data_IF_496032431116
#
_entry.id   IF_496032431116
#
_cell.length_a   1.000
_cell.length_b   1.000
_cell.length_c   1.000
_cell.angle_alpha   90.00
_cell.angle_beta   90.00
_cell.angle_gamma   90.00
#
_symmetry.space_group_name_H-M   'P 1'
#
loop_
_entity.id
_entity.type
_entity.pdbx_description
1 polymer ?
#
# COMPACT_ATOMS: atom_id res chain seq x y z
N UNK A 1 -2.98 7.48 30.15
CA UNK A 1 -2.75 6.86 28.83
C UNK A 1 -1.35 7.70 28.28
N UNK A 2 -0.57 7.31 28.02
CA UNK A 2 0.66 8.31 27.40
C UNK A 2 0.52 8.04 25.84
N UNK A 3 -0.30 9.39 24.78
CA UNK A 3 -0.12 9.57 23.68
C UNK A 3 1.15 9.05 23.30
N UNK A 4 0.94 7.84 22.36
CA UNK A 4 2.13 7.64 21.51
C UNK A 4 2.63 8.64 20.79
N UNK A 5 4.24 8.92 20.97
CA UNK A 5 4.40 10.54 20.05
C UNK A 5 4.83 9.43 18.53
N UNK A 6 3.90 10.07 18.10
CA UNK A 6 3.69 9.95 16.50
C UNK A 6 4.82 11.01 15.67
N UNK A 7 4.90 10.33 14.57
CA UNK A 7 6.00 10.72 13.80
C UNK A 7 5.78 11.82 12.88
N UNK A 8 6.39 12.96 13.27
CA UNK A 8 5.87 14.12 11.86
C UNK A 8 6.02 13.48 10.42
N UNK A 9 5.56 14.45 9.61
CA UNK A 9 5.90 14.24 7.85
C UNK A 9 6.99 14.08 7.96
N UNK A 10 7.66 15.07 8.11
CA UNK A 10 9.44 14.90 8.02
C UNK A 10 10.34 13.60 8.76
N UNK A 11 9.60 13.06 9.46
CA UNK A 11 10.50 11.61 9.96
C UNK A 11 9.99 10.61 8.93
N UNK A 12 8.74 10.62 8.68
CA UNK A 12 8.22 9.75 7.64
C UNK A 12 8.82 10.09 6.35
N UNK A 13 9.14 11.14 5.77
CA UNK A 13 9.76 11.50 4.32
C UNK A 13 11.32 10.61 4.31
N UNK A 14 11.83 11.50 5.55
CA UNK A 14 13.24 10.83 6.03
C UNK A 14 13.43 9.00 5.87
N UNK A 15 12.52 8.13 6.40
CA UNK A 15 12.29 7.02 6.46
C UNK A 15 11.89 6.04 5.00
N UNK A 16 11.56 7.36 4.33
CA UNK A 16 11.60 6.53 3.04
C UNK A 16 12.75 7.15 2.02
N UNK A 17 13.27 8.27 2.04
CA UNK A 17 14.33 8.39 1.75
C UNK A 17 15.55 7.84 1.65
N UNK A 18 15.64 7.03 3.12
CA UNK A 18 17.21 6.36 4.04
C UNK A 18 16.84 4.93 3.41
N UNK A 19 15.24 3.99 3.18
CA UNK A 19 15.24 3.17 2.82
C UNK A 19 15.19 2.78 1.34
N UNK A 20 14.56 3.60 0.76
CA UNK A 20 14.20 3.52 -0.64
C UNK A 20 14.52 5.12 -1.68
N UNK A 21 15.60 4.63 -1.80
CA UNK A 21 15.98 6.68 -2.28
C UNK A 21 15.92 6.51 -3.56
N UNK A 22 15.46 5.39 -4.06
CA UNK A 22 15.11 6.26 -6.23
C UNK A 22 13.18 6.06 -5.85
N UNK A 23 12.90 6.33 -4.42
CA UNK A 23 11.40 7.17 -4.83
C UNK A 23 11.77 8.52 -4.95
N UNK A 24 10.26 8.41 -5.33
CA UNK A 24 9.90 10.17 -5.84
C UNK A 24 8.86 11.11 -5.19
N UNK A 25 8.87 12.13 -4.41
CA UNK A 25 7.71 12.78 -3.81
C UNK A 25 7.44 13.99 -4.70
N UNK A 26 6.14 14.18 -4.84
CA UNK A 26 5.25 15.03 -5.20
C UNK A 26 4.06 15.79 -4.60
N UNK A 27 3.39 16.61 -5.12
CA UNK A 27 2.27 16.80 -4.66
C UNK A 27 1.98 17.06 -2.63
N UNK A 28 3.42 17.91 -2.74
CA UNK A 28 3.57 18.33 -1.10
C UNK A 28 2.99 19.62 -0.72
N UNK A 29 2.21 19.25 0.56
CA UNK A 29 1.95 20.42 1.38
C UNK A 29 2.45 19.93 2.76
N UNK A 30 2.18 21.53 3.50
CA UNK A 30 2.86 21.27 4.80
C UNK A 30 2.47 19.68 5.67
N UNK A 31 1.07 19.22 5.58
CA UNK A 31 0.64 18.12 6.32
C UNK A 31 0.42 17.15 5.26
N UNK A 32 0.94 17.02 4.17
CA UNK A 32 0.70 15.06 3.61
C UNK A 32 1.69 16.01 2.15
N UNK A 33 2.20 14.38 1.62
CA UNK A 33 3.06 14.00 0.35
C UNK A 33 2.09 12.97 -0.05
N UNK A 34 2.57 12.77 -1.40
CA UNK A 34 2.43 11.44 -2.35
C UNK A 34 4.22 10.95 -2.49
N UNK A 35 4.13 9.91 -3.05
CA UNK A 35 5.21 9.01 -3.15
C UNK A 35 5.60 8.05 -3.82
N UNK A 36 6.21 7.86 -4.97
CA UNK A 36 6.37 6.59 -5.96
C UNK A 36 7.21 5.98 -6.24
N UNK A 37 7.19 4.43 -6.26
CA UNK A 37 8.43 3.56 -6.03
C UNK A 37 7.97 2.48 -6.82
N UNK A 38 8.56 1.89 -7.37
CA UNK A 38 8.52 0.34 -7.89
C UNK A 38 9.03 -0.57 -6.89
N UNK A 39 8.03 -1.96 -7.08
CA UNK A 39 8.72 -3.24 -6.61
C UNK A 39 8.26 -4.14 -7.32
N UNK A 40 9.59 -4.87 -7.35
CA UNK A 40 9.33 -6.13 -8.14
C UNK A 40 9.16 -7.51 -6.67
N UNK A 41 7.94 -7.70 -6.34
CA UNK A 41 8.00 -8.93 -5.11
C UNK A 41 8.60 -10.22 -5.17
N UNK A 42 9.07 -10.90 -6.18
CA UNK A 42 10.23 -11.94 -6.55
C UNK A 42 10.99 -12.14 -7.50
N UNK A 43 12.01 -12.29 -7.44
CA UNK A 43 13.09 -12.14 -8.90
C UNK A 43 11.94 -13.25 -9.98
N UNK A 44 11.05 -13.40 -9.97
CA UNK A 44 9.99 -14.28 -11.47
C UNK A 44 8.73 -13.00 -11.19
N UNK A 45 8.74 -12.21 -10.28
CA UNK A 45 7.75 -11.22 -10.69
C UNK A 45 7.88 -10.20 -11.68
N UNK A 46 6.65 -9.92 -12.18
CA UNK A 46 6.67 -7.95 -12.83
C UNK A 46 7.17 -6.86 -11.92
N UNK A 47 7.73 -6.28 -12.19
CA UNK A 47 7.79 -5.17 -11.82
C UNK A 47 6.69 -4.47 -11.60
N UNK A 48 6.10 -3.50 -10.45
CA UNK A 48 5.11 -2.82 -10.41
C UNK A 48 5.27 -1.51 -9.70
N UNK A 49 4.98 -0.70 -10.40
CA UNK A 49 4.64 0.95 -9.83
C UNK A 49 3.43 1.10 -8.72
N UNK A 50 3.81 1.86 -7.78
CA UNK A 50 2.60 2.40 -6.98
C UNK A 50 2.82 3.74 -6.47
N UNK A 51 1.86 4.52 -5.96
CA UNK A 51 2.35 5.59 -5.05
C UNK A 51 1.19 5.75 -3.77
N UNK A 52 2.31 6.20 -2.69
CA UNK A 52 1.82 6.27 -1.23
C UNK A 52 1.31 7.68 -0.95
N UNK A 53 -0.05 7.98 -0.72
CA UNK A 53 -0.34 9.46 -0.28
C UNK A 53 -0.75 8.88 1.23
N UNK A 54 0.19 10.01 1.61
CA UNK A 54 0.10 10.63 3.22
C UNK A 54 -0.29 11.50 3.69
N UNK A 55 -1.10 11.36 4.73
CA UNK A 55 -1.32 12.89 5.10
C UNK A 55 -2.14 12.76 6.81
N UNK A 56 -1.46 13.64 7.29
CA UNK A 56 -1.36 13.69 9.14
C UNK A 56 -2.59 13.60 9.64
N UNK A 57 -2.63 12.59 10.43
CA UNK A 57 -3.97 11.95 10.78
C UNK A 57 -4.57 11.30 10.21
N UNK A 58 -4.44 11.06 9.11
CA UNK A 58 -5.10 9.91 8.52
C UNK A 58 -4.34 8.57 7.84
N UNK A 59 -5.09 7.84 7.61
CA UNK A 59 -4.57 6.72 6.96
C UNK A 59 -3.95 6.36 5.78
N UNK A 60 -2.95 5.86 5.69
CA UNK A 60 -1.85 6.04 4.75
C UNK A 60 -3.14 5.37 3.01
N UNK A 61 -3.11 6.17 2.09
CA UNK A 61 -3.31 5.59 1.23
C UNK A 61 -2.48 5.10 -0.08
N UNK A 62 -2.79 3.66 -0.55
CA UNK A 62 -1.77 3.49 -1.48
C UNK A 62 -2.46 2.86 -3.20
N UNK A 63 -1.85 3.69 -4.28
CA UNK A 63 -2.49 3.16 -5.40
C UNK A 63 -1.64 2.49 -6.61
N UNK A 64 -1.81 1.67 -7.33
CA UNK A 64 -0.96 0.67 -8.19
C UNK A 64 -1.27 1.97 -9.21
N UNK A 65 -0.32 2.30 -10.13
CA UNK A 65 -0.02 3.05 -11.01
C UNK A 65 0.08 2.49 -12.63
N UNK A 66 0.24 1.82 -12.47
CA UNK A 66 0.18 0.77 -13.98
C UNK A 66 -1.41 -0.31 -13.69
N UNK A 67 -1.96 -0.26 -14.83
CA UNK A 67 -3.35 -0.92 -15.11
C UNK A 67 -3.35 -2.43 -14.69
N UNK A 68 -3.86 -2.71 -13.91
CA UNK A 68 -4.20 -4.00 -13.73
C UNK A 68 -4.93 -4.56 -14.11
N UNK A 69 -4.73 -6.03 -14.74
CA UNK A 69 -5.42 -6.76 -14.93
C UNK A 69 -6.24 -7.36 -14.37
N UNK A 70 -7.21 -7.98 -14.76
CA UNK A 70 -8.47 -8.66 -13.80
C UNK A 70 -8.09 -10.33 -14.25
N UNK A 71 -8.26 -10.91 -13.65
CA UNK A 71 -8.48 -12.60 -13.80
C UNK A 71 -9.84 -13.10 -14.61
N UNK A 72 -9.48 -13.79 -15.36
CA UNK A 72 -10.76 -14.02 -16.45
C UNK A 72 -12.15 -14.21 -15.28
N UNK A 73 -12.96 -13.85 -15.87
CA UNK A 73 -14.49 -13.85 -15.28
C UNK A 73 -14.26 -12.75 -14.08
N UNK A 74 -13.77 -12.35 -13.57
CA UNK A 74 -14.02 -11.13 -12.52
C UNK A 74 -13.69 -10.01 -12.70
N UNK A 75 -14.63 -9.51 -12.19
CA UNK A 75 -15.22 -8.26 -12.27
C UNK A 75 -14.36 -6.80 -11.67
N UNK A 76 -13.40 -7.10 -10.35
CA UNK A 76 -12.44 -6.13 -10.17
C UNK A 76 -11.72 -6.54 -9.14
N UNK A 77 -10.39 -5.99 -8.85
CA UNK A 77 -9.57 -6.09 -8.03
C UNK A 77 -9.89 -7.08 -6.76
N UNK A 78 -9.33 -8.00 -6.44
CA UNK A 78 -9.19 -8.52 -5.01
C UNK A 78 -8.60 -7.58 -3.71
N UNK A 79 -9.40 -7.23 -2.44
CA UNK A 79 -8.10 -6.51 -1.85
C UNK A 79 -7.59 -5.31 -2.44
N UNK A 80 -9.29 -4.34 -2.57
CA UNK A 80 -9.37 -3.17 -3.19
C UNK A 80 -10.00 -2.30 -2.45
N UNK A 81 -10.11 -0.77 -1.94
CA UNK A 81 -11.00 -0.23 -1.26
C UNK A 81 -11.69 0.47 -3.23
N UNK A 82 -11.13 0.12 -3.74
CA UNK A 82 -11.98 1.13 -5.17
C UNK A 82 -10.73 0.63 -6.11
N UNK A 83 -11.02 -0.20 -7.10
CA UNK A 83 -11.19 -1.03 -7.94
C UNK A 83 -10.92 0.01 -9.18
N UNK A 84 -11.80 1.03 -9.73
CA UNK A 84 -11.34 1.99 -10.93
C UNK A 84 -10.13 3.10 -10.72
N UNK A 85 -10.16 2.75 -9.46
CA UNK A 85 -8.71 3.81 -8.53
C UNK A 85 -7.68 3.36 -8.30
N UNK A 86 -7.57 2.04 -8.39
CA UNK A 86 -6.60 0.35 -8.08
C UNK A 86 -6.25 0.74 -6.51
N UNK A 87 -7.39 1.46 -5.55
CA UNK A 87 -6.67 2.19 -4.54
C UNK A 87 -6.45 0.61 -3.36
N UNK A 88 -5.79 0.11 -3.36
CA UNK A 88 -5.34 -1.37 -2.58
C UNK A 88 -5.33 -1.13 -0.97
N UNK A 89 -6.06 -2.08 -0.76
CA UNK A 89 -6.24 -2.21 0.67
C UNK A 89 -4.92 -3.17 1.64
N UNK A 90 -4.34 -2.67 2.12
CA UNK A 90 -2.67 -2.66 2.32
C UNK A 90 -2.55 -3.59 4.23
N UNK A 91 -3.85 -2.93 4.66
CA UNK A 91 -3.56 -3.08 5.89
C UNK A 91 -5.39 -2.86 6.48
N UNK A 92 -5.67 -3.44 7.74
CA UNK A 92 -6.94 -3.16 8.40
C UNK A 92 -6.58 -2.25 8.82
N UNK A 93 -7.37 -0.99 8.03
CA UNK A 93 -7.51 0.43 8.94
C UNK A 93 -8.33 0.42 10.09
N UNK A 94 -8.98 -0.35 10.29
CA UNK A 94 -10.25 -0.13 11.63
C UNK A 94 -9.19 -0.97 12.91
N UNK A 95 -8.31 -1.92 12.44
CA UNK A 95 -7.67 -2.70 13.82
C UNK A 95 -6.21 -1.77 14.15
N UNK A 96 -6.27 -0.45 13.74
CA UNK A 96 -5.04 0.51 13.76
C UNK A 96 -3.60 -0.20 13.79
N UNK A 97 -3.77 -1.40 12.80
CA UNK A 97 -2.25 -2.00 12.23
C UNK A 97 -1.26 -1.14 11.64
N UNK A 98 -1.55 -0.42 11.11
CA UNK A 98 -0.40 0.57 11.23
C UNK A 98 -1.50 2.21 11.77
N UNK A 99 -0.21 2.70 12.10
CA UNK A 99 -0.53 4.51 12.54
C UNK A 99 0.51 5.36 12.33
N UNK A 100 0.57 6.71 12.58
CA UNK A 100 1.67 7.45 12.51
C UNK A 100 2.80 7.10 13.62
N UNK A 101 1.99 6.69 14.65
CA UNK A 101 3.76 6.27 15.87
C UNK A 101 4.80 5.22 15.10
N UNK A 102 4.08 4.54 13.63
CA UNK A 102 5.02 3.86 13.32
C UNK A 102 5.85 4.06 11.91
N UNK A 103 6.76 3.75 11.54
CA UNK A 103 7.30 4.06 10.34
C UNK A 103 6.52 3.44 9.27
N UNK A 104 6.28 4.39 7.98
CA UNK A 104 5.72 4.37 7.19
C UNK A 104 6.55 3.29 6.01
N UNK A 105 7.66 3.50 6.37
CA UNK A 105 8.75 2.16 5.22
C UNK A 105 7.94 0.95 5.64
N UNK A 106 7.27 0.57 6.81
CA UNK A 106 7.11 -0.81 7.49
C UNK A 106 6.08 -1.29 6.42
N UNK A 107 4.89 -0.61 5.85
CA UNK A 107 4.13 -0.64 5.06
C UNK A 107 4.40 -1.51 3.36
N UNK A 108 5.59 -1.09 3.12
CA UNK A 108 6.22 -1.63 1.72
C UNK A 108 6.21 -2.52 1.35
N UNK A 109 6.80 -3.65 2.58
CA UNK A 109 6.44 -4.96 2.23
C UNK A 109 5.46 -5.53 2.12
N UNK A 110 4.07 -4.84 2.98
CA UNK A 110 2.99 -5.38 2.23
C UNK A 110 2.12 -5.10 1.45
N UNK A 111 2.61 -4.10 0.63
CA UNK A 111 2.49 -3.45 -0.87
C UNK A 111 3.45 -4.43 -1.60
N UNK A 112 4.32 -5.27 -1.16
CA UNK A 112 5.39 -5.98 -2.12
C UNK A 112 4.35 -7.26 -2.64
N UNK A 113 3.87 -7.95 -1.22
CA UNK A 113 3.40 -8.98 -0.78
C UNK A 113 1.57 -9.24 -1.41
N UNK A 114 1.01 -7.45 -1.59
CA UNK A 114 0.06 -7.71 -1.78
C UNK A 114 0.09 -8.08 -3.84
N UNK A 115 1.00 -7.20 -4.55
CA UNK A 115 1.39 -7.78 -5.96
C UNK A 115 1.93 -9.44 -5.40
N UNK A 116 2.48 -9.59 -5.28
CA UNK A 116 2.96 -11.05 -4.87
C UNK A 116 1.18 -11.90 -4.98
N UNK A 117 0.36 -11.68 -3.96
CA UNK A 117 -0.97 -12.83 -4.33
C UNK A 117 -1.61 -12.22 -5.60
N UNK A 118 -1.06 -10.75 -5.39
CA UNK A 118 -1.76 -10.32 -6.79
C UNK A 118 -1.50 -11.30 -8.17
N UNK A 119 -0.33 -11.81 -8.30
CA UNK A 119 -0.18 -12.67 -9.52
C UNK A 119 -0.42 -13.68 -9.70
N UNK A 120 -0.53 -14.40 -8.16
CA UNK A 120 -1.21 -15.58 -7.77
C UNK A 120 -2.94 -15.65 -8.25
N UNK A 121 -3.39 -14.73 -7.56
CA UNK A 121 -4.73 -14.71 -7.89
C UNK A 121 -5.37 -14.50 -9.08
N UNK A 122 -4.44 -13.39 -10.58
CA UNK A 122 -4.51 -13.87 -11.73
C UNK A 122 -4.74 -15.26 -12.54
N UNK A 123 -4.05 -16.49 -11.81
CA UNK A 123 -3.99 -17.15 -12.11
C UNK A 123 -4.94 -18.51 -11.18
N UNK A 124 -5.42 -18.03 -10.21
CA UNK A 124 -5.97 -18.80 -9.49
C UNK A 124 -7.52 -19.02 -9.69
N UNK A 125 -7.80 -17.27 -9.44
CA UNK A 125 -9.31 -16.47 -9.23
C UNK A 125 -9.66 -16.64 -7.68
N UNK A 126 -8.61 -16.94 -7.39
CA UNK A 126 -8.52 -16.95 -4.95
C UNK A 126 -7.70 -16.32 -4.50
N UNK A 127 -7.65 -15.35 -3.47
CA UNK A 127 -7.36 -14.39 -2.88
C UNK A 127 -6.59 -15.03 -2.30
N UNK A 128 -5.11 -15.47 -1.98
CA UNK A 128 -4.54 -16.05 -0.81
C UNK A 128 -3.87 -15.24 0.14
N UNK A 129 -3.63 -13.55 0.01
CA UNK A 129 -2.65 -13.23 0.73
C UNK A 129 -3.53 -12.44 2.27
N UNK A 130 -4.87 -13.83 2.23
CA UNK A 130 -5.77 -13.43 3.59
C UNK A 130 -5.86 -11.73 4.00
N UNK A 131 -5.90 -11.27 5.45
CA UNK A 131 -6.37 -10.32 5.68
C UNK A 131 -7.87 -10.10 5.71
N UNK A 132 -8.15 -9.00 6.36
CA UNK A 132 -9.95 -8.83 6.50
C UNK A 132 -10.20 -7.79 5.56
N UNK A 133 -11.28 -8.28 4.28
CA UNK A 133 -11.47 -7.11 3.80
C UNK A 133 -13.68 -7.39 3.95
N UNK A 134 -13.79 -5.94 3.95
CA UNK A 134 -15.49 -5.37 4.12
C UNK A 134 -15.89 -5.88 5.80
N UNK A 135 -14.66 -6.61 6.91
CA UNK A 135 -15.43 -7.18 7.73
C UNK A 135 -15.29 -8.64 7.74
N UNK A 136 -14.80 -9.34 6.48
CA UNK A 136 -14.37 -10.63 6.57
C UNK A 136 -13.16 -10.88 6.36
N UNK A 137 -12.71 -12.45 7.25
CA UNK A 137 -11.50 -12.71 7.06
C UNK A 137 -11.18 -13.36 5.82
N UNK A 138 -10.26 -13.30 5.13
CA UNK A 138 -10.31 -13.80 3.64
C UNK A 138 -9.17 -15.34 4.08
#
# INVERSE_FOLDING_TARGET
>A
MQREKKFTKTHQKAFLQQAYPNGHFYAETPTSFCWKYSVQPSSLSGTYQFKICYKEGKHVDVFALDKLSLCEGEKGLPHVYNTDKQHLCIYHRPSEEWNASHKITEIIPWISEWFYYYENWLVTAKWLGGGIHRGKKE
#
